data_IF_898490605066
#
_entry.id   IF_898490605066
#
_cell.length_a   1.000
_cell.length_b   1.000
_cell.length_c   1.000
_cell.angle_alpha   90.00
_cell.angle_beta   90.00
_cell.angle_gamma   90.00
#
_symmetry.space_group_name_H-M   'P 1'
#
loop_
_entity.id
_entity.type
_entity.pdbx_description
1 polymer ?
#
# COMPACT_ATOMS: atom_id res chain seq x y z
N UNK A 1 15.37 6.13 30.14
CA UNK A 1 14.15 6.36 30.00
C UNK A 1 14.33 6.47 28.31
N UNK A 2 15.65 7.03 27.47
CA UNK A 2 16.01 7.03 26.13
C UNK A 2 16.19 5.50 25.38
N UNK A 3 16.76 4.58 26.72
CA UNK A 3 17.31 2.82 25.89
C UNK A 3 16.09 2.38 25.83
N UNK A 4 15.17 2.33 26.22
CA UNK A 4 13.68 1.52 26.34
C UNK A 4 13.03 2.01 24.64
N UNK A 5 12.76 3.06 24.53
CA UNK A 5 12.60 4.05 23.55
C UNK A 5 13.40 3.45 21.89
N UNK A 6 14.84 2.97 22.40
CA UNK A 6 15.28 2.88 21.02
C UNK A 6 15.41 1.39 20.72
N UNK A 7 15.77 0.74 22.18
CA UNK A 7 15.70 -1.02 21.75
C UNK A 7 13.96 -1.01 21.39
N UNK A 8 12.80 -0.45 21.29
CA UNK A 8 11.65 -0.93 21.07
C UNK A 8 11.62 -0.41 19.39
N UNK A 9 12.24 0.54 18.64
CA UNK A 9 12.02 1.12 17.69
C UNK A 9 13.26 -0.40 16.89
N UNK A 10 14.36 -0.63 17.45
CA UNK A 10 15.04 -1.22 16.46
C UNK A 10 13.89 -3.05 16.84
N UNK A 11 13.35 -3.08 17.86
CA UNK A 11 12.66 -4.54 18.02
C UNK A 11 11.40 -4.43 16.76
N UNK A 12 10.96 -3.62 16.44
CA UNK A 12 10.12 -3.39 15.51
C UNK A 12 10.45 -3.32 13.82
N UNK A 13 11.72 -2.42 14.11
CA UNK A 13 12.44 -2.63 12.66
C UNK A 13 12.51 -4.03 12.41
N UNK A 14 13.56 -4.66 13.21
CA UNK A 14 13.82 -5.73 13.41
C UNK A 14 12.63 -7.46 12.93
N UNK A 15 11.63 -6.60 13.38
CA UNK A 15 10.43 -7.96 13.49
C UNK A 15 9.89 -7.47 11.72
N UNK A 16 10.21 -6.65 11.27
CA UNK A 16 9.46 -5.94 9.73
C UNK A 16 10.20 -6.83 9.03
N UNK A 17 11.62 -6.55 8.94
CA UNK A 17 12.86 -6.53 8.21
C UNK A 17 12.54 -8.40 8.73
N UNK A 18 12.61 -9.40 9.46
CA UNK A 18 12.99 -10.85 9.73
C UNK A 18 11.35 -11.61 8.75
N UNK A 19 9.91 -10.36 9.15
CA UNK A 19 9.01 -11.14 8.38
C UNK A 19 9.29 -10.75 6.45
N UNK A 20 10.17 -9.84 5.96
CA UNK A 20 10.49 -9.24 4.67
C UNK A 20 11.18 -10.49 4.17
N UNK A 21 12.23 -10.59 5.08
CA UNK A 21 13.64 -11.80 4.55
C UNK A 21 12.31 -13.28 4.48
N UNK A 22 11.55 -13.30 5.18
CA UNK A 22 10.83 -14.70 4.95
C UNK A 22 10.24 -14.85 3.67
N UNK A 23 9.29 -13.80 3.27
CA UNK A 23 8.82 -13.47 2.11
C UNK A 23 9.75 -13.72 0.82
N UNK A 24 10.83 -13.22 0.97
CA UNK A 24 12.21 -12.76 -0.14
C UNK A 24 12.69 -14.17 -0.80
N UNK A 25 11.74 -15.53 -0.65
CA UNK A 25 12.01 -16.89 -1.14
C UNK A 25 11.94 -16.97 -2.64
N UNK A 26 10.57 -16.30 -2.99
CA UNK A 26 9.86 -16.14 -4.50
C UNK A 26 10.43 -14.80 -5.35
N UNK A 27 11.77 -15.75 -5.69
CA UNK A 27 13.01 -14.83 -7.01
C UNK A 27 11.67 -14.29 -8.35
N UNK A 28 12.08 -13.37 -8.42
CA UNK A 28 12.29 -12.63 -9.72
C UNK A 28 13.09 -11.69 -10.31
N UNK A 29 13.43 -11.72 -11.36
CA UNK A 29 14.79 -11.27 -12.20
C UNK A 29 14.94 -10.00 -11.18
N UNK A 30 16.12 -9.58 -10.93
CA UNK A 30 16.67 -8.31 -10.20
C UNK A 30 16.77 -7.04 -11.32
N UNK A 31 15.98 -6.18 -11.44
CA UNK A 31 16.14 -5.31 -11.76
C UNK A 31 17.32 -4.31 -11.79
N UNK A 32 18.22 -3.57 -11.98
CA UNK A 32 19.11 -2.52 -11.93
C UNK A 32 18.51 -1.33 -10.31
N UNK A 33 19.53 -1.28 -9.84
CA UNK A 33 19.32 0.01 -8.67
C UNK A 33 18.29 1.14 -8.83
N UNK A 34 18.64 1.68 -9.97
CA UNK A 34 17.83 2.65 -10.67
C UNK A 34 16.88 2.22 -10.99
N UNK A 35 16.41 1.66 -11.95
CA UNK A 35 15.23 0.82 -12.57
C UNK A 35 14.51 0.40 -11.18
N UNK A 36 15.11 -0.23 -10.13
CA UNK A 36 14.18 -0.92 -8.82
C UNK A 36 13.73 0.40 -8.27
N UNK A 37 14.10 1.81 -8.15
CA UNK A 37 13.78 2.94 -7.32
C UNK A 37 12.79 3.82 -8.46
N UNK A 38 13.14 3.63 -9.69
CA UNK A 38 12.31 4.09 -10.84
C UNK A 38 10.49 4.08 -10.93
N UNK A 39 10.77 2.21 -10.39
CA UNK A 39 9.28 1.45 -10.56
C UNK A 39 8.72 1.57 -9.02
N UNK A 40 9.74 1.87 -8.15
CA UNK A 40 8.92 2.13 -6.69
C UNK A 40 8.44 3.28 -6.74
N UNK A 41 8.96 4.61 -7.29
CA UNK A 41 8.10 5.50 -7.44
C UNK A 41 6.92 5.55 -8.05
N UNK A 42 7.44 5.48 -9.38
CA UNK A 42 5.77 4.81 -10.31
C UNK A 42 4.62 4.59 -9.63
N UNK A 43 4.99 3.37 -9.56
CA UNK A 43 3.90 2.66 -8.15
C UNK A 43 3.27 3.33 -7.01
N UNK A 44 4.31 4.42 -5.93
CA UNK A 44 3.51 5.44 -5.24
C UNK A 44 3.11 6.11 -5.87
N UNK A 45 3.06 6.88 -7.09
CA UNK A 45 2.50 7.80 -7.83
C UNK A 45 1.55 7.47 -7.88
N UNK A 46 1.79 6.40 -8.67
CA UNK A 46 0.26 5.63 -9.28
C UNK A 46 -0.90 5.16 -7.97
N UNK A 47 -0.87 4.66 -6.32
CA UNK A 47 -1.13 4.41 -5.31
C UNK A 47 -2.07 6.21 -4.99
N UNK A 48 -1.07 6.95 -4.93
CA UNK A 48 -1.29 8.61 -4.59
C UNK A 48 -2.48 9.10 -5.81
N UNK A 49 -2.51 8.45 -6.82
CA UNK A 49 -3.37 8.95 -7.67
C UNK A 49 -4.52 8.32 -7.46
N UNK A 50 -4.43 6.73 -7.51
CA UNK A 50 -5.63 5.63 -7.54
C UNK A 50 -6.59 5.89 -6.14
N UNK A 51 -6.07 6.98 -4.79
CA UNK A 51 -6.93 7.80 -3.85
C UNK A 51 -8.35 8.48 -4.09
N UNK A 52 -7.97 8.94 -5.35
CA UNK A 52 -9.36 10.16 -5.61
C UNK A 52 -9.33 9.38 -6.42
N UNK A 53 -11.07 9.25 -6.48
CA UNK A 53 -12.62 8.57 -6.79
C UNK A 53 -12.81 10.00 -8.33
N UNK A 54 -12.91 9.08 -8.91
CA UNK A 54 -13.14 9.75 -10.17
C UNK A 54 -14.50 10.49 -10.10
N UNK A 55 -15.37 10.12 -9.28
CA UNK A 55 -16.87 10.89 -9.28
C UNK A 55 -17.09 11.27 -7.47
N UNK A 56 -17.05 12.24 -7.00
CA UNK A 56 -17.29 12.16 -5.58
C UNK A 56 -18.88 12.01 -5.15
N UNK A 57 -19.70 11.60 -5.94
CA UNK A 57 -20.98 10.72 -5.44
C UNK A 57 -20.98 9.92 -4.97
N UNK A 58 -19.62 8.73 -5.98
CA UNK A 58 -19.09 7.09 -5.40
C UNK A 58 -19.04 7.06 -4.53
N UNK A 59 -18.62 8.39 -3.62
CA UNK A 59 -18.13 7.53 -1.90
C UNK A 59 -19.19 8.51 -1.09
N UNK A 60 -20.01 9.20 -1.44
CA UNK A 60 -21.11 8.92 -0.30
C UNK A 60 -21.97 7.84 -0.38
N UNK A 61 -22.38 7.30 -0.97
CA UNK A 61 -22.78 6.02 -0.93
C UNK A 61 -21.79 4.74 -0.45
N UNK A 62 -20.56 5.01 0.07
CA UNK A 62 -19.50 4.29 0.27
C UNK A 62 -19.37 3.89 1.87
N UNK A 63 -19.87 2.62 1.74
CA UNK A 63 -20.47 1.81 3.28
C UNK A 63 -19.10 1.54 3.60
N UNK A 64 -19.33 1.53 4.92
CA UNK A 64 -17.83 1.76 6.48
C UNK A 64 -17.14 0.60 5.81
N UNK A 65 -17.19 -0.62 4.85
CA UNK A 65 -15.97 -1.45 4.50
C UNK A 65 -15.22 -0.77 3.02
N UNK A 66 -15.79 0.10 2.33
CA UNK A 66 -15.08 0.41 1.47
C UNK A 66 -13.82 1.84 2.01
N UNK A 67 -14.78 2.75 3.31
CA UNK A 67 -13.98 3.19 4.15
C UNK A 67 -12.60 2.52 5.05
N UNK A 68 -13.05 1.70 5.23
CA UNK A 68 -11.81 1.04 5.61
C UNK A 68 -10.46 0.41 4.62
N UNK A 69 -10.98 -0.05 4.01
CA UNK A 69 -10.01 -0.41 2.67
C UNK A 69 -9.05 0.95 1.95
N UNK A 70 -9.79 2.05 2.04
CA UNK A 70 -9.36 3.11 1.52
C UNK A 70 -8.35 3.29 2.88
N UNK A 71 -8.44 3.77 4.60
CA UNK A 71 -7.86 3.81 5.12
C UNK A 71 -6.86 2.60 5.37
N UNK A 72 -7.09 1.57 4.57
CA UNK A 72 -6.12 0.73 4.61
C UNK A 72 -4.75 0.68 3.25
N UNK A 73 -5.39 1.07 2.03
CA UNK A 73 -4.59 2.00 1.23
C UNK A 73 -3.89 2.78 1.57
N UNK A 74 -4.62 4.07 2.32
CA UNK A 74 -3.49 5.17 2.80
C UNK A 74 -2.42 4.47 4.16
N UNK A 75 -2.77 3.94 4.47
CA UNK A 75 -1.67 3.44 5.19
C UNK A 75 -0.33 2.49 4.66
N UNK A 76 -0.74 1.89 3.76
CA UNK A 76 -0.20 1.32 2.64
C UNK A 76 0.52 2.64 2.28
N UNK A 77 0.33 3.52 1.56
CA UNK A 77 0.85 4.84 1.14
C UNK A 77 1.86 5.30 1.77
N UNK A 78 1.18 5.85 3.26
CA UNK A 78 2.58 6.14 4.24
C UNK A 78 3.74 5.23 4.63
N UNK A 79 2.76 3.72 4.98
CA UNK A 79 4.24 3.08 5.08
C UNK A 79 5.35 2.56 3.64
N UNK A 80 4.64 2.80 2.50
CA UNK A 80 5.71 3.36 1.28
C UNK A 80 6.33 3.90 1.29
N UNK A 81 6.01 5.38 1.52
CA UNK A 81 6.61 6.55 1.68
C UNK A 81 7.58 6.18 2.68
N UNK A 82 7.53 6.05 3.69
CA UNK A 82 8.27 5.80 5.06
C UNK A 82 9.85 4.64 4.62
N UNK A 83 9.42 3.41 3.42
CA UNK A 83 10.03 3.19 3.22
C UNK A 83 10.93 3.08 2.16
N UNK A 84 10.59 4.03 1.25
CA UNK A 84 11.12 5.07 0.06
C UNK A 84 12.17 5.85 0.58
N UNK A 85 12.18 6.91 1.73
CA UNK A 85 12.99 7.41 2.39
C UNK A 85 13.98 7.03 3.38
N UNK A 86 13.91 5.57 2.73
CA UNK A 86 15.20 4.88 3.83
C UNK A 86 15.37 3.65 2.91
N UNK A 87 15.25 3.41 1.49
CA UNK A 87 15.60 2.60 0.93
C UNK A 87 17.04 3.22 0.36
N UNK A 88 17.99 2.30 -0.04
CA UNK A 88 19.18 2.06 -0.30
C UNK A 88 19.69 1.68 -1.63
N UNK A 89 18.98 0.23 -2.05
CA UNK A 89 19.39 -1.15 -2.50
C UNK A 89 18.06 -1.42 -3.20
N UNK A 90 18.70 -2.18 -4.39
CA UNK A 90 17.54 -2.61 -5.22
C UNK A 90 15.89 -3.20 -4.23
N UNK A 91 16.78 -4.47 -3.45
CA UNK A 91 15.94 -5.01 -3.11
C UNK A 91 14.77 -4.11 -1.83
N UNK A 92 15.13 -3.10 -1.25
CA UNK A 92 14.45 -2.06 -0.74
C UNK A 92 13.38 -1.30 -1.81
N UNK A 93 13.91 -1.20 -2.55
CA UNK A 93 12.91 -0.78 -3.41
C UNK A 93 11.96 -1.58 -4.03
N UNK A 94 12.22 -2.52 -4.30
CA UNK A 94 11.21 -3.69 -4.53
C UNK A 94 10.28 -4.28 -3.37
N UNK A 95 10.60 -3.94 -1.91
CA UNK A 95 10.11 -3.54 -1.43
C UNK A 95 8.90 -2.29 -1.31
N UNK A 96 9.41 -0.99 -1.44
CA UNK A 96 8.43 -0.12 -1.78
C UNK A 96 7.23 -0.30 -2.57
N UNK A 97 7.92 -1.06 -4.07
CA UNK A 97 7.13 -1.40 -4.57
C UNK A 97 5.88 -2.24 -4.72
N UNK A 98 5.99 -3.38 -4.20
CA UNK A 98 5.39 -4.36 -3.19
C UNK A 98 4.20 -3.95 -2.42
N UNK A 99 4.24 -2.81 -1.56
CA UNK A 99 3.54 -2.35 -0.41
C UNK A 99 3.15 -1.21 -1.17
N UNK A 100 3.28 -0.50 -2.11
CA UNK A 100 2.02 -0.02 -3.20
C UNK A 100 1.28 -0.53 -3.77
N UNK A 101 1.65 -1.98 -4.39
CA UNK A 101 0.89 -3.06 -5.02
C UNK A 101 -0.28 -3.47 -4.06
N UNK A 102 0.22 -3.56 -3.25
CA UNK A 102 -0.67 -4.19 -1.78
C UNK A 102 -1.72 -3.17 -1.22
N UNK A 103 -1.51 -1.98 -1.48
CA UNK A 103 -2.43 -0.85 -1.38
C UNK A 103 -3.00 -0.67 -2.46
N UNK A 104 -2.85 -0.79 -3.56
CA UNK A 104 -3.70 -1.11 -5.27
C UNK A 104 -4.78 -1.87 -4.96
N UNK A 105 -4.23 -3.14 -4.43
CA UNK A 105 -5.54 -4.19 -4.55
C UNK A 105 -6.16 -4.25 -3.23
N UNK A 106 -5.63 -3.80 -2.13
CA UNK A 106 -6.51 -2.83 -1.55
C UNK A 106 -7.94 -1.89 -1.94
N UNK A 107 -7.57 -1.13 -2.77
CA UNK A 107 -8.22 -0.17 -3.76
C UNK A 107 -9.16 -0.76 -4.67
N UNK A 108 -8.74 -1.81 -5.15
CA UNK A 108 -9.66 -2.38 -6.08
C UNK A 108 -10.61 -3.24 -5.56
N UNK A 109 -10.32 -3.91 -4.02
CA UNK A 109 -11.59 -4.65 -3.60
C UNK A 109 -12.39 -3.48 -3.23
N UNK A 110 -12.26 -2.39 -3.01
CA UNK A 110 -13.21 -1.15 -2.39
C UNK A 110 -13.98 -0.92 -3.43
N UNK A 111 -13.46 -0.78 -4.67
CA UNK A 111 -13.94 -0.52 -5.82
C UNK A 111 -15.27 -1.89 -6.29
N UNK A 112 -15.05 -2.95 -5.85
CA UNK A 112 -15.67 -4.17 -6.69
C UNK A 112 -16.62 -3.73 -5.75
N UNK A 113 -16.67 -3.83 -4.30
CA UNK A 113 -17.52 -4.00 -3.66
C UNK A 113 -18.84 -2.66 -3.29
N UNK A 114 -18.08 -1.75 -3.90
CA UNK A 114 -18.82 -0.04 -4.12
C UNK A 114 -19.66 -0.72 -5.34
N UNK A 115 -19.07 -1.26 -6.48
CA UNK A 115 -19.68 -1.57 -7.66
C UNK A 115 -20.87 -2.97 -7.83
N UNK A 116 -20.95 -3.78 -6.58
CA UNK A 116 -21.60 -4.93 -5.94
C UNK A 116 -23.46 -3.82 -5.44
N UNK A 117 -22.73 -3.21 -4.34
CA UNK A 117 -23.63 -2.32 -3.26
C UNK A 117 -24.22 -1.32 -4.38
N UNK A 118 -23.87 -0.98 -5.52
CA UNK A 118 -24.50 -0.08 -5.97
C UNK A 118 -25.32 -0.95 -7.33
N UNK A 119 -25.03 -2.17 -7.63
CA UNK A 119 -25.78 -2.83 -8.64
C UNK A 119 -26.76 -3.39 -7.95
N UNK A 120 -26.71 -3.97 -6.40
CA UNK A 120 -27.87 -4.63 -5.24
C UNK A 120 -28.90 -3.24 -4.78
N UNK A 121 -28.66 -2.24 -4.97
CA UNK A 121 -29.23 -0.95 -4.18
C UNK A 121 -30.83 -1.21 -5.61
N UNK A 122 -32.05 -1.24 -4.54
CA UNK A 122 -33.32 -1.34 -5.79
C UNK A 122 -33.28 -0.30 -6.45
N UNK A 123 -33.71 -0.59 -7.58
CA UNK A 123 -33.95 0.52 -8.61
C UNK A 123 -35.71 1.31 -8.31
N UNK A 124 -35.67 1.89 -7.48
CA UNK A 124 -36.71 2.67 -6.81
C UNK A 124 -37.43 3.87 -7.63
N UNK A 125 -37.43 3.85 -9.07
CA UNK A 125 -38.22 4.86 -9.81
C UNK A 125 -39.74 4.88 -9.79
#
# INVERSE_FOLDING_TARGET
MGFTITLSVLLIAGAVAGIVVRRRGRRVLRPSGLDAEAEANHWLVRLGGGMTPPDPRTWEDADEGAAGALTSAAECHRRARALLASARTAAQYEEVTQTAREGLEHLRRARADLALASATAPVDR
#
